data_IF_598703296198
#
_entry.id   IF_598703296198
#
_cell.length_a   1.000
_cell.length_b   1.000
_cell.length_c   1.000
_cell.angle_alpha   90.00
_cell.angle_beta   90.00
_cell.angle_gamma   90.00
#
_symmetry.space_group_name_H-M   'P 1'
#
loop_
_entity.id
_entity.type
_entity.pdbx_description
1 polymer ?
2 non-polymer ?
3 non-polymer ?
4 non-polymer ?
5 non-polymer ?
6 non-polymer ?
7 water ?
#
# COMPACT_ATOMS: atom_id res chain seq x y z
N UNK A 18 -5.27 28.37 1.11
CA UNK A 18 -5.61 27.75 2.40
C UNK A 18 -5.59 26.24 2.12
N UNK A 19 -5.12 25.43 3.04
CA UNK A 19 -5.25 24.00 2.90
C UNK A 19 -6.77 23.63 2.94
N UNK A 20 -7.20 22.70 2.07
CA UNK A 20 -8.61 22.27 2.05
C UNK A 20 -8.71 20.77 2.23
N UNK A 21 -9.92 20.32 2.55
CA UNK A 21 -10.16 18.93 2.89
C UNK A 21 -9.63 17.86 1.90
N UNK A 22 -9.74 18.12 0.60
CA UNK A 22 -9.30 17.18 -0.42
C UNK A 22 -7.79 17.14 -0.61
N UNK A 23 -7.06 18.09 -0.05
CA UNK A 23 -5.59 18.11 -0.16
C UNK A 23 -4.96 17.00 0.69
N UNK A 24 -3.94 16.33 0.14
CA UNK A 24 -3.22 15.35 0.92
C UNK A 24 -2.59 15.91 2.23
N UNK A 25 -2.51 15.05 3.24
CA UNK A 25 -1.93 15.40 4.56
C UNK A 25 -0.74 14.47 4.76
N UNK A 26 0.32 14.95 5.39
CA UNK A 26 1.55 14.19 5.57
C UNK A 26 1.89 14.06 7.03
N UNK A 27 2.36 12.89 7.44
CA UNK A 27 2.75 12.61 8.82
C UNK A 27 4.12 11.93 8.72
N UNK A 28 5.11 12.45 9.44
CA UNK A 28 6.38 11.75 9.52
C UNK A 28 6.31 10.57 10.52
N UNK A 29 6.51 9.37 10.04
CA UNK A 29 6.47 8.18 10.89
C UNK A 29 7.85 7.79 11.42
N UNK A 30 8.91 8.10 10.69
CA UNK A 30 10.25 7.79 11.15
C UNK A 30 11.14 8.75 10.44
N UNK A 31 12.43 8.80 10.83
CA UNK A 31 13.27 9.83 10.16
C UNK A 31 13.21 9.81 8.61
N UNK A 32 13.13 8.63 7.99
CA UNK A 32 13.04 8.54 6.54
C UNK A 32 11.69 8.04 5.96
N UNK A 33 10.62 8.12 6.74
CA UNK A 33 9.31 7.62 6.28
C UNK A 33 8.15 8.57 6.64
N UNK A 34 7.32 8.86 5.65
CA UNK A 34 6.10 9.61 5.81
C UNK A 34 4.91 8.83 5.27
N UNK A 35 3.80 9.07 5.90
CA UNK A 35 2.51 8.61 5.44
C UNK A 35 1.83 9.75 4.73
N UNK A 36 1.31 9.47 3.55
CA UNK A 36 0.41 10.39 2.88
C UNK A 36 -1.00 9.85 2.98
N UNK A 37 -1.90 10.78 3.21
CA UNK A 37 -3.33 10.46 3.35
C UNK A 37 -4.08 11.36 2.41
N UNK A 38 -4.94 10.80 1.61
CA UNK A 38 -5.79 11.66 0.84
C UNK A 38 -7.22 11.15 1.04
N UNK A 39 -8.14 12.09 1.21
CA UNK A 39 -9.55 11.74 1.35
C UNK A 39 -10.18 11.75 -0.04
N UNK A 40 -10.46 10.55 -0.63
CA UNK A 40 -11.24 10.37 -1.94
C UNK A 40 -12.71 9.96 -1.77
N UNK A 41 -13.45 9.88 -2.88
CA UNK A 41 -14.93 9.80 -2.86
C UNK A 41 -15.59 9.05 -4.05
N UNK A 42 -15.89 7.76 -3.84
CA UNK A 42 -16.58 6.94 -4.86
C UNK A 42 -18.10 7.15 -4.79
N UNK A 43 -18.79 7.25 -5.95
CA UNK A 43 -20.25 7.50 -5.87
C UNK A 43 -21.04 6.31 -5.31
N UNK A 44 -22.29 6.56 -4.93
CA UNK A 44 -23.11 5.61 -4.18
C UNK A 44 -22.86 5.79 -2.70
N UNK A 45 -21.57 5.90 -2.36
CA UNK A 45 -21.06 5.94 -1.00
C UNK A 45 -20.37 7.28 -0.73
N UNK A 46 -19.90 7.48 0.50
CA UNK A 46 -19.22 8.73 0.85
C UNK A 46 -17.74 8.74 0.47
N UNK A 47 -17.06 9.80 0.92
CA UNK A 47 -15.61 9.89 0.79
C UNK A 47 -14.98 9.08 1.92
N UNK A 48 -13.76 8.58 1.69
CA UNK A 48 -12.95 7.87 2.70
C UNK A 48 -11.46 8.23 2.58
N UNK A 49 -10.72 8.20 3.68
CA UNK A 49 -9.29 8.49 3.72
C UNK A 49 -8.52 7.28 3.17
N UNK A 50 -7.48 7.51 2.36
CA UNK A 50 -6.56 6.48 1.89
C UNK A 50 -5.11 6.84 2.05
N UNK A 51 -4.35 5.91 2.61
CA UNK A 51 -2.97 6.15 3.07
C UNK A 51 -2.00 5.42 2.18
N UNK A 52 -0.83 6.00 1.96
CA UNK A 52 0.34 5.29 1.42
C UNK A 52 1.60 5.77 2.12
N UNK A 53 2.78 5.39 1.58
CA UNK A 53 4.05 5.75 2.20
C UNK A 53 4.99 6.43 1.20
N UNK A 54 5.81 7.27 1.77
CA UNK A 54 6.97 7.90 1.09
C UNK A 54 8.24 7.57 1.93
N UNK A 55 9.29 7.02 1.32
CA UNK A 55 10.47 6.53 2.02
C UNK A 55 11.66 7.19 1.31
N UNK A 56 12.53 7.79 2.11
CA UNK A 56 13.80 8.35 1.65
C UNK A 56 14.83 7.28 1.81
N UNK A 57 15.53 6.99 0.71
CA UNK A 57 16.63 5.99 0.67
C UNK A 57 17.81 6.69 0.01
N UNK A 58 18.63 7.39 0.79
CA UNK A 58 19.86 8.01 0.26
C UNK A 58 19.49 9.23 -0.55
N UNK A 59 19.84 9.19 -1.83
CA UNK A 59 19.50 10.29 -2.75
C UNK A 59 18.22 10.13 -3.56
N UNK A 60 17.32 9.27 -3.10
CA UNK A 60 16.11 9.02 -3.84
C UNK A 60 14.93 8.75 -2.89
N UNK A 61 13.74 8.90 -3.44
CA UNK A 61 12.51 8.63 -2.71
C UNK A 61 11.80 7.43 -3.37
N UNK A 62 11.19 6.58 -2.56
CA UNK A 62 10.42 5.39 -3.10
C UNK A 62 9.01 5.56 -2.54
N UNK A 63 8.00 5.22 -3.30
CA UNK A 63 6.65 5.35 -2.84
C UNK A 63 5.97 4.00 -2.77
N UNK A 64 5.07 3.88 -1.80
CA UNK A 64 4.13 2.73 -1.71
C UNK A 64 2.71 3.28 -1.83
N UNK A 65 2.04 2.87 -2.91
CA UNK A 65 0.69 3.29 -3.33
C UNK A 65 0.58 4.72 -3.84
N UNK A 66 -0.42 4.92 -4.70
CA UNK A 66 -0.78 6.27 -5.17
C UNK A 66 -1.83 6.78 -4.18
N UNK A 67 -2.32 7.99 -4.44
CA UNK A 67 -3.52 8.49 -3.84
C UNK A 67 -4.68 7.93 -4.67
N UNK A 68 -5.92 8.18 -4.29
CA UNK A 68 -7.04 7.65 -5.06
C UNK A 68 -7.33 8.32 -6.37
N UNK A 69 -6.66 9.43 -6.67
CA UNK A 69 -6.89 10.14 -7.94
C UNK A 69 -5.52 10.60 -8.41
N UNK A 70 -5.42 10.86 -9.71
CA UNK A 70 -4.24 11.41 -10.31
C UNK A 70 -3.94 12.86 -9.75
N UNK A 71 -4.99 13.65 -9.53
CA UNK A 71 -4.82 15.00 -9.02
C UNK A 71 -4.16 14.98 -7.65
N UNK A 72 -4.66 14.11 -6.79
CA UNK A 72 -4.10 14.02 -5.41
C UNK A 72 -2.70 13.42 -5.46
N UNK A 73 -2.47 12.53 -6.41
CA UNK A 73 -1.14 11.97 -6.61
C UNK A 73 -0.13 13.06 -7.04
N UNK A 74 -0.47 13.86 -8.05
CA UNK A 74 0.32 15.04 -8.39
C UNK A 74 0.64 15.95 -7.20
N UNK A 75 -0.35 16.20 -6.35
CA UNK A 75 -0.15 17.04 -5.18
C UNK A 75 0.84 16.39 -4.25
N UNK A 76 0.79 15.07 -4.09
CA UNK A 76 1.87 14.36 -3.35
C UNK A 76 3.25 14.58 -3.97
N UNK A 77 3.38 14.45 -5.29
CA UNK A 77 4.70 14.53 -5.96
C UNK A 77 5.26 15.95 -5.85
N UNK A 78 4.34 16.88 -5.84
CA UNK A 78 4.69 18.28 -5.60
C UNK A 78 5.23 18.48 -4.19
N UNK A 79 4.52 17.99 -3.19
CA UNK A 79 5.01 18.05 -1.83
C UNK A 79 6.38 17.41 -1.69
N UNK A 80 6.53 16.25 -2.32
CA UNK A 80 7.80 15.54 -2.25
C UNK A 80 8.89 16.46 -2.81
N UNK A 81 8.61 17.05 -3.94
CA UNK A 81 9.58 17.92 -4.63
C UNK A 81 10.00 19.12 -3.76
N UNK A 82 9.00 19.73 -3.14
CA UNK A 82 9.17 20.93 -2.30
C UNK A 82 9.73 20.67 -0.93
N UNK A 83 9.42 19.52 -0.32
CA UNK A 83 9.78 19.28 1.07
C UNK A 83 10.96 18.36 1.24
N UNK A 84 11.12 17.43 0.29
CA UNK A 84 12.22 16.53 0.31
C UNK A 84 13.24 16.86 -0.74
N UNK A 85 12.76 17.28 -1.90
CA UNK A 85 13.59 17.53 -3.07
C UNK A 85 14.61 16.47 -3.45
N UNK A 86 14.12 15.25 -3.60
CA UNK A 86 14.88 14.17 -4.18
C UNK A 86 13.95 13.52 -5.21
N UNK A 87 14.53 12.93 -6.26
CA UNK A 87 13.67 12.34 -7.28
C UNK A 87 12.99 11.07 -6.78
N UNK A 88 11.76 10.80 -7.25
CA UNK A 88 11.09 9.56 -6.84
C UNK A 88 11.56 8.54 -7.84
N UNK A 89 12.31 7.56 -7.37
CA UNK A 89 12.86 6.56 -8.25
C UNK A 89 11.80 5.54 -8.68
N UNK A 90 10.95 5.12 -7.76
CA UNK A 90 10.00 4.07 -8.11
C UNK A 90 8.83 4.07 -7.17
N UNK A 91 7.77 3.38 -7.57
CA UNK A 91 6.62 3.19 -6.71
C UNK A 91 6.18 1.75 -6.82
N UNK A 92 5.76 1.21 -5.68
CA UNK A 92 5.13 -0.09 -5.65
C UNK A 92 3.69 0.07 -5.15
N UNK A 93 2.76 -0.51 -5.90
CA UNK A 93 1.34 -0.31 -5.67
C UNK A 93 0.78 -1.65 -5.27
N UNK A 94 -0.07 -1.68 -4.24
CA UNK A 94 -0.33 -2.86 -3.56
C UNK A 94 -1.53 -3.70 -3.94
N UNK A 95 -2.42 -3.22 -4.82
CA UNK A 95 -3.41 -4.04 -5.51
C UNK A 95 -4.17 -3.20 -6.52
N UNK A 96 -4.81 -3.89 -7.46
CA UNK A 96 -5.52 -3.20 -8.56
C UNK A 96 -6.91 -2.68 -8.17
N UNK A 97 -7.01 -1.63 -7.37
CA UNK A 97 -8.28 -0.91 -7.05
C UNK A 97 -7.96 0.56 -7.10
N UNK A 98 -8.99 1.41 -7.21
CA UNK A 98 -8.82 2.85 -7.42
C UNK A 98 -7.96 3.51 -6.35
N UNK A 99 -8.26 3.21 -5.10
CA UNK A 99 -7.50 3.80 -4.02
C UNK A 99 -5.98 3.60 -4.02
N UNK A 100 -5.49 2.48 -4.52
CA UNK A 100 -4.03 2.21 -4.51
C UNK A 100 -3.32 2.53 -5.82
N UNK A 101 -4.10 2.47 -6.90
CA UNK A 101 -3.64 2.57 -8.29
C UNK A 101 -4.35 3.64 -9.08
N UNK A 102 -5.11 4.50 -8.35
CA UNK A 102 -5.82 5.58 -8.95
C UNK A 102 -4.95 6.67 -9.54
N UNK A 103 -3.66 6.70 -9.17
CA UNK A 103 -2.79 7.75 -9.60
C UNK A 103 -1.72 7.27 -10.52
N UNK A 104 -1.94 6.13 -11.17
CA UNK A 104 -0.86 5.65 -12.12
C UNK A 104 -0.44 6.60 -13.23
N UNK A 105 -1.40 7.34 -13.83
CA UNK A 105 -1.06 8.24 -14.89
C UNK A 105 -0.13 9.33 -14.43
N UNK A 106 -0.41 9.88 -13.25
CA UNK A 106 0.47 10.87 -12.65
C UNK A 106 1.88 10.38 -12.45
N UNK A 107 2.01 9.16 -11.90
CA UNK A 107 3.32 8.61 -11.68
C UNK A 107 4.03 8.45 -13.01
N UNK A 108 3.33 7.95 -14.01
CA UNK A 108 3.99 7.75 -15.31
C UNK A 108 4.34 9.05 -16.04
N UNK A 109 3.50 10.08 -15.89
CA UNK A 109 3.77 11.38 -16.42
C UNK A 109 5.04 11.98 -15.76
N UNK A 110 5.23 11.66 -14.49
CA UNK A 110 6.39 12.13 -13.71
C UNK A 110 7.62 11.30 -13.97
N UNK A 111 7.53 10.23 -14.74
CA UNK A 111 8.72 9.44 -15.07
C UNK A 111 9.09 8.43 -14.00
N UNK A 112 8.16 8.08 -13.11
CA UNK A 112 8.45 7.20 -12.02
C UNK A 112 8.21 5.75 -12.52
N UNK A 113 9.20 4.87 -12.30
CA UNK A 113 9.07 3.41 -12.59
C UNK A 113 8.03 2.78 -11.60
N UNK A 114 7.05 2.06 -12.10
CA UNK A 114 5.99 1.48 -11.29
C UNK A 114 6.10 -0.03 -11.33
N UNK A 115 5.82 -0.60 -10.16
CA UNK A 115 5.85 -2.04 -9.88
C UNK A 115 4.57 -2.49 -9.18
N UNK A 116 4.05 -3.64 -9.61
CA UNK A 116 2.94 -4.25 -8.98
C UNK A 116 3.04 -5.75 -9.13
N UNK A 117 2.38 -6.48 -8.22
CA UNK A 117 2.12 -7.92 -8.45
C UNK A 117 1.73 -8.15 -9.95
N UNK A 118 2.36 -9.10 -10.61
CA UNK A 118 1.96 -9.61 -11.91
C UNK A 118 0.42 -9.77 -12.03
N UNK A 119 -0.15 -10.40 -11.01
CA UNK A 119 -1.60 -10.56 -10.88
C UNK A 119 -2.38 -9.19 -10.89
N UNK A 120 -1.87 -8.18 -10.19
CA UNK A 120 -2.40 -6.84 -10.24
C UNK A 120 -2.39 -6.28 -11.62
N UNK A 121 -1.27 -6.40 -12.33
CA UNK A 121 -1.17 -5.93 -13.67
C UNK A 121 -2.14 -6.65 -14.64
N UNK A 122 -2.34 -7.95 -14.45
CA UNK A 122 -3.35 -8.72 -15.18
C UNK A 122 -4.79 -8.27 -14.86
N UNK A 123 -5.09 -7.99 -13.61
CA UNK A 123 -6.43 -7.53 -13.26
C UNK A 123 -6.70 -6.06 -13.59
N UNK A 124 -5.66 -5.25 -13.73
CA UNK A 124 -5.82 -3.78 -13.88
C UNK A 124 -6.86 -3.36 -14.95
N UNK A 125 -6.74 -3.86 -16.20
CA UNK A 125 -7.82 -3.48 -17.16
C UNK A 125 -9.25 -3.98 -16.81
N UNK A 126 -9.37 -5.05 -16.03
CA UNK A 126 -10.65 -5.48 -15.52
C UNK A 126 -11.19 -4.55 -14.48
N UNK A 127 -10.31 -3.90 -13.73
CA UNK A 127 -10.70 -3.03 -12.64
C UNK A 127 -10.75 -1.53 -12.99
N UNK A 128 -10.51 -1.20 -14.27
CA UNK A 128 -10.41 0.17 -14.76
C UNK A 128 -9.25 0.99 -14.24
N UNK A 129 -8.10 0.35 -13.97
CA UNK A 129 -6.92 1.12 -13.54
C UNK A 129 -5.80 0.82 -14.54
N UNK A 130 -4.83 1.72 -14.58
CA UNK A 130 -3.73 1.60 -15.53
C UNK A 130 -2.78 0.60 -14.90
N UNK A 131 -2.31 -0.39 -15.67
CA UNK A 131 -1.25 -1.30 -15.09
C UNK A 131 0.07 -0.62 -14.79
N UNK A 132 0.78 -1.13 -13.78
CA UNK A 132 2.18 -0.77 -13.54
C UNK A 132 3.09 -1.18 -14.75
N UNK A 133 4.26 -0.57 -14.87
CA UNK A 133 5.19 -0.90 -15.95
C UNK A 133 5.85 -2.23 -15.77
N UNK A 134 6.09 -2.60 -14.52
CA UNK A 134 6.82 -3.82 -14.16
C UNK A 134 6.04 -4.71 -13.23
N UNK A 135 6.25 -6.01 -13.41
CA UNK A 135 5.53 -7.05 -12.64
C UNK A 135 6.44 -7.73 -11.62
N UNK A 136 5.98 -7.81 -10.37
CA UNK A 136 6.62 -8.56 -9.30
C UNK A 136 6.09 -9.98 -9.30
N UNK A 137 6.99 -10.96 -9.14
CA UNK A 137 6.55 -12.33 -8.84
C UNK A 137 7.10 -12.80 -7.51
N UNK A 138 6.47 -13.86 -7.03
CA UNK A 138 6.60 -14.29 -5.67
C UNK A 138 6.92 -15.76 -5.61
N UNK A 139 7.81 -16.10 -4.71
CA UNK A 139 8.00 -17.49 -4.35
C UNK A 139 6.81 -18.06 -3.58
N UNK A 140 6.76 -19.38 -3.47
CA UNK A 140 5.77 -20.07 -2.70
C UNK A 140 5.83 -19.69 -1.24
N UNK A 141 6.92 -19.06 -0.81
CA UNK A 141 7.02 -18.60 0.57
C UNK A 141 6.23 -17.30 0.74
N UNK A 142 5.88 -16.65 -0.38
CA UNK A 142 5.29 -15.27 -0.33
C UNK A 142 6.25 -14.15 -0.67
N UNK A 143 7.55 -14.38 -0.50
CA UNK A 143 8.55 -13.36 -0.66
C UNK A 143 8.76 -13.06 -2.12
N UNK A 144 8.88 -11.77 -2.42
CA UNK A 144 9.16 -11.32 -3.75
C UNK A 144 10.44 -12.00 -4.30
N UNK A 145 10.38 -12.33 -5.61
CA UNK A 145 11.61 -12.82 -6.30
C UNK A 145 12.56 -11.63 -6.58
N UNK A 146 13.78 -11.65 -6.05
CA UNK A 146 14.61 -10.44 -6.10
C UNK A 146 14.90 -9.90 -7.48
N UNK A 147 14.88 -10.73 -8.53
CA UNK A 147 15.16 -10.25 -9.87
C UNK A 147 14.02 -9.38 -10.40
N UNK A 148 12.83 -9.49 -9.79
CA UNK A 148 11.70 -8.67 -10.22
C UNK A 148 11.62 -7.35 -9.39
N UNK A 149 12.39 -7.24 -8.30
CA UNK A 149 12.37 -6.04 -7.46
C UNK A 149 13.74 -5.45 -7.31
N UNK A 150 14.36 -5.06 -8.43
CA UNK A 150 15.74 -4.55 -8.25
C UNK A 150 15.82 -3.17 -7.67
N UNK A 151 16.87 -2.97 -6.87
CA UNK A 151 17.14 -1.65 -6.24
C UNK A 151 15.93 -1.13 -5.45
N UNK A 152 15.27 -2.05 -4.72
CA UNK A 152 14.15 -1.66 -3.90
C UNK A 152 14.57 -1.02 -2.61
N UNK A 153 15.87 -1.03 -2.29
CA UNK A 153 16.36 -0.47 -1.03
C UNK A 153 15.71 -1.11 0.19
N UNK A 154 15.17 -0.31 1.14
CA UNK A 154 14.58 -0.91 2.32
C UNK A 154 13.17 -1.55 2.13
N UNK A 155 12.58 -1.47 0.96
CA UNK A 155 11.21 -1.98 0.75
C UNK A 155 11.34 -3.48 0.61
N UNK A 156 10.71 -4.21 1.53
CA UNK A 156 10.69 -5.66 1.47
C UNK A 156 9.24 -6.12 1.15
N UNK A 157 9.05 -6.65 -0.04
CA UNK A 157 7.72 -6.96 -0.53
C UNK A 157 7.35 -8.40 -0.27
N UNK A 158 6.17 -8.57 0.31
CA UNK A 158 5.63 -9.88 0.67
C UNK A 158 4.18 -9.99 0.20
N UNK A 159 3.91 -11.08 -0.50
CA UNK A 159 2.55 -11.52 -0.87
C UNK A 159 2.02 -12.52 0.15
N UNK A 160 1.02 -12.08 0.94
CA UNK A 160 0.60 -12.95 2.05
C UNK A 160 -0.42 -13.99 1.68
N UNK A 161 -0.87 -13.99 0.42
CA UNK A 161 -1.99 -14.79 0.00
C UNK A 161 -3.22 -13.91 -0.20
N UNK A 162 -4.31 -14.48 -0.72
CA UNK A 162 -5.53 -13.76 -1.00
C UNK A 162 -6.22 -13.32 0.29
N UNK A 163 -6.79 -12.12 0.28
CA UNK A 163 -7.45 -11.59 1.50
C UNK A 163 -8.49 -10.59 1.05
N UNK A 164 -8.15 -9.31 1.16
CA UNK A 164 -8.94 -8.18 0.66
C UNK A 164 -9.27 -8.33 -0.83
N UNK A 165 -8.23 -8.69 -1.58
CA UNK A 165 -8.35 -9.13 -2.93
C UNK A 165 -7.38 -10.35 -3.13
N UNK A 166 -7.49 -10.99 -4.30
CA UNK A 166 -6.57 -12.06 -4.68
C UNK A 166 -5.10 -11.63 -4.84
N UNK A 167 -4.90 -10.37 -5.24
CA UNK A 167 -3.62 -9.83 -5.60
C UNK A 167 -2.91 -8.98 -4.56
N UNK A 168 -3.58 -8.72 -3.44
CA UNK A 168 -3.00 -7.85 -2.44
C UNK A 168 -1.58 -8.18 -1.92
N UNK A 169 -0.71 -7.17 -1.96
CA UNK A 169 0.63 -7.34 -1.45
C UNK A 169 0.90 -6.37 -0.29
N UNK A 170 2.03 -6.60 0.39
CA UNK A 170 2.39 -5.89 1.62
C UNK A 170 3.85 -5.56 1.55
N UNK A 171 4.24 -4.57 2.33
CA UNK A 171 5.60 -4.04 2.29
C UNK A 171 6.14 -3.70 3.67
N UNK A 172 7.26 -4.36 4.02
CA UNK A 172 8.10 -4.01 5.17
C UNK A 172 9.17 -2.94 4.84
N UNK A 173 9.49 -2.04 5.79
CA UNK A 173 10.47 -1.00 5.58
C UNK A 173 11.66 -1.31 6.45
N UNK A 174 12.66 -1.91 5.87
CA UNK A 174 13.91 -2.19 6.57
C UNK A 174 14.51 -0.91 7.20
N UNK A 175 15.11 -1.10 8.39
CA UNK A 175 15.71 -0.03 9.22
C UNK A 175 14.68 0.76 10.00
N UNK A 176 13.47 0.24 10.07
CA UNK A 176 12.43 0.92 10.77
C UNK A 176 11.55 -0.13 11.42
N UNK A 177 10.64 0.26 12.30
CA UNK A 177 9.68 -0.70 12.86
C UNK A 177 8.34 -0.62 12.14
N UNK A 178 8.36 -0.24 10.86
CA UNK A 178 7.12 -0.14 10.08
C UNK A 178 6.90 -1.28 9.10
N UNK A 179 5.67 -1.75 9.02
CA UNK A 179 5.23 -2.53 7.89
C UNK A 179 3.90 -2.01 7.40
N UNK A 180 3.72 -2.06 6.08
CA UNK A 180 2.52 -1.61 5.39
C UNK A 180 1.66 -2.77 4.90
N UNK A 181 0.44 -2.82 5.43
CA UNK A 181 -0.52 -3.84 5.12
C UNK A 181 -1.52 -3.51 4.02
N UNK A 182 -1.57 -2.27 3.55
CA UNK A 182 -2.56 -1.88 2.54
C UNK A 182 -4.00 -2.06 3.04
N UNK A 183 -4.89 -2.51 2.15
CA UNK A 183 -6.33 -2.66 2.54
C UNK A 183 -6.58 -3.99 3.22
N UNK A 184 -5.54 -4.85 3.29
CA UNK A 184 -5.63 -6.12 3.99
C UNK A 184 -5.93 -5.92 5.47
N UNK A 185 -5.31 -4.87 6.06
CA UNK A 185 -5.30 -4.75 7.52
C UNK A 185 -6.23 -3.62 7.94
N UNK A 186 -6.97 -3.86 9.01
CA UNK A 186 -7.83 -2.84 9.63
C UNK A 186 -7.29 -2.56 11.05
N UNK A 187 -7.63 -1.44 11.64
CA UNK A 187 -7.02 -1.17 12.92
C UNK A 187 -7.76 -1.92 14.03
N UNK A 188 -7.19 -1.86 15.23
CA UNK A 188 -7.63 -2.66 16.32
C UNK A 188 -9.00 -2.28 16.84
N UNK A 189 -9.58 -1.14 16.42
CA UNK A 189 -10.94 -0.75 16.81
C UNK A 189 -11.95 -0.96 15.71
N UNK A 190 -11.51 -1.40 14.53
CA UNK A 190 -12.43 -1.54 13.40
C UNK A 190 -13.50 -2.59 13.77
N UNK A 191 -14.71 -2.40 13.25
CA UNK A 191 -15.82 -3.36 13.45
C UNK A 191 -16.15 -4.15 12.20
N UNK A 192 -15.41 -3.91 11.11
CA UNK A 192 -15.62 -4.61 9.87
C UNK A 192 -14.33 -4.73 9.05
N UNK A 193 -14.31 -5.67 8.12
CA UNK A 193 -13.22 -5.80 7.12
C UNK A 193 -13.50 -5.02 5.88
N UNK A 194 -14.60 -4.27 5.87
CA UNK A 194 -14.86 -3.45 4.70
C UNK A 194 -15.57 -4.20 3.62
N UNK A 195 -15.43 -3.74 2.40
CA UNK A 195 -16.06 -4.42 1.29
C UNK A 195 -15.39 -5.75 1.00
N UNK A 196 -16.21 -6.80 0.98
CA UNK A 196 -15.71 -8.13 0.77
C UNK A 196 -16.05 -8.74 -0.60
N UNK A 197 -16.57 -7.91 -1.52
CA UNK A 197 -17.07 -8.41 -2.79
C UNK A 197 -15.99 -9.08 -3.62
N UNK A 198 -14.74 -8.63 -3.48
CA UNK A 198 -13.62 -9.29 -4.14
C UNK A 198 -12.63 -9.98 -3.23
N UNK A 199 -13.06 -10.21 -1.98
CA UNK A 199 -12.23 -10.86 -0.95
C UNK A 199 -12.24 -12.34 -1.07
N UNK A 200 -11.15 -12.96 -0.65
CA UNK A 200 -11.10 -14.40 -0.47
C UNK A 200 -11.39 -14.68 0.99
N UNK A 201 -12.64 -14.99 1.29
CA UNK A 201 -13.11 -15.13 2.66
C UNK A 201 -12.60 -16.40 3.35
N UNK A 202 -12.21 -17.41 2.59
CA UNK A 202 -11.61 -18.60 3.13
C UNK A 202 -10.19 -18.31 3.59
N UNK A 203 -9.43 -17.58 2.76
CA UNK A 203 -8.00 -17.38 3.03
C UNK A 203 -7.60 -16.12 3.80
N UNK A 204 -8.55 -15.20 4.01
CA UNK A 204 -8.27 -13.88 4.55
C UNK A 204 -7.51 -13.97 5.88
N UNK A 205 -8.06 -14.74 6.84
CA UNK A 205 -7.45 -14.88 8.17
C UNK A 205 -5.98 -15.38 8.13
N UNK A 206 -5.73 -16.45 7.39
CA UNK A 206 -4.39 -16.99 7.29
C UNK A 206 -3.48 -15.98 6.55
N UNK A 207 -4.01 -15.25 5.57
CA UNK A 207 -3.16 -14.27 4.89
C UNK A 207 -2.73 -13.12 5.84
N UNK A 208 -3.65 -12.71 6.72
CA UNK A 208 -3.34 -11.66 7.66
C UNK A 208 -2.22 -12.20 8.60
N UNK A 209 -2.37 -13.44 9.04
CA UNK A 209 -1.39 -13.99 9.94
C UNK A 209 0.00 -14.15 9.29
N UNK A 210 -0.02 -14.47 8.00
CA UNK A 210 1.22 -14.60 7.23
C UNK A 210 1.93 -13.26 7.15
N UNK A 211 1.16 -12.18 7.03
CA UNK A 211 1.75 -10.85 6.96
C UNK A 211 2.45 -10.54 8.26
N UNK A 212 1.77 -10.83 9.35
CA UNK A 212 2.35 -10.71 10.70
C UNK A 212 3.66 -11.47 10.84
N UNK A 213 3.66 -12.75 10.40
CA UNK A 213 4.85 -13.64 10.58
C UNK A 213 5.96 -13.21 9.67
N UNK A 214 5.60 -12.53 8.58
CA UNK A 214 6.63 -12.04 7.65
C UNK A 214 7.41 -10.86 8.17
N UNK A 215 6.75 -10.01 8.95
CA UNK A 215 7.33 -8.82 9.52
C UNK A 215 7.30 -8.76 11.02
N UNK A 216 7.97 -9.71 11.67
CA UNK A 216 7.81 -9.89 13.13
C UNK A 216 8.38 -8.69 13.91
N UNK A 217 9.30 -7.94 13.32
CA UNK A 217 9.96 -6.78 13.98
C UNK A 217 9.15 -5.50 13.88
N UNK A 218 8.08 -5.53 13.10
CA UNK A 218 7.34 -4.32 12.83
C UNK A 218 6.39 -4.08 14.02
N UNK A 219 6.60 -2.99 14.75
CA UNK A 219 5.73 -2.63 15.85
C UNK A 219 4.77 -1.51 15.41
N UNK A 220 4.98 -0.95 14.20
CA UNK A 220 4.06 0.06 13.69
C UNK A 220 3.43 -0.42 12.38
N UNK A 221 2.14 -0.75 12.42
CA UNK A 221 1.44 -1.25 11.25
C UNK A 221 0.68 -0.11 10.61
N UNK A 222 1.07 0.15 9.38
CA UNK A 222 0.42 1.12 8.55
C UNK A 222 -0.55 0.42 7.61
N UNK A 223 -1.68 1.07 7.36
CA UNK A 223 -2.71 0.46 6.53
C UNK A 223 -3.54 1.53 5.77
N UNK A 224 -4.39 1.11 4.81
CA UNK A 224 -4.99 2.05 3.87
C UNK A 224 -6.00 3.03 4.49
N UNK A 225 -6.85 2.55 5.37
CA UNK A 225 -8.03 3.31 5.78
C UNK A 225 -8.10 3.65 7.26
N UNK A 226 -6.98 3.44 7.98
CA UNK A 226 -6.87 3.80 9.38
C UNK A 226 -5.48 4.36 9.66
N UNK A 227 -5.38 5.15 10.73
CA UNK A 227 -4.06 5.61 11.16
C UNK A 227 -3.19 4.44 11.67
N UNK A 228 -1.86 4.65 11.74
CA UNK A 228 -0.93 3.59 12.14
C UNK A 228 -1.24 3.05 13.51
N UNK A 229 -1.08 1.73 13.69
CA UNK A 229 -1.50 1.07 14.93
C UNK A 229 -0.44 0.07 15.36
N UNK A 230 -0.64 -0.52 16.54
CA UNK A 230 0.24 -1.54 17.06
C UNK A 230 -0.03 -2.83 16.30
N UNK A 231 0.73 -3.85 16.65
CA UNK A 231 0.50 -5.19 16.10
C UNK A 231 -0.87 -5.77 16.48
N UNK A 232 -1.56 -5.16 17.45
CA UNK A 232 -2.91 -5.64 17.75
C UNK A 232 -3.88 -5.49 16.54
N UNK A 233 -3.57 -4.60 15.60
CA UNK A 233 -4.35 -4.49 14.36
C UNK A 233 -4.32 -5.79 13.57
N UNK A 234 -3.19 -6.49 13.60
CA UNK A 234 -3.00 -7.74 12.86
C UNK A 234 -3.91 -8.78 13.49
N UNK A 235 -3.75 -8.94 14.80
CA UNK A 235 -4.54 -9.92 15.53
C UNK A 235 -6.04 -9.65 15.38
N UNK A 236 -6.44 -8.40 15.62
CA UNK A 236 -7.84 -8.01 15.53
C UNK A 236 -8.41 -8.26 14.12
N UNK A 237 -7.64 -7.93 13.09
CA UNK A 237 -8.09 -8.21 11.71
C UNK A 237 -8.21 -9.70 11.45
N UNK A 238 -7.22 -10.47 11.88
CA UNK A 238 -7.28 -11.90 11.64
C UNK A 238 -8.50 -12.55 12.35
N UNK A 239 -8.81 -12.09 13.56
CA UNK A 239 -9.84 -12.75 14.36
C UNK A 239 -11.28 -12.33 13.83
N UNK A 240 -11.43 -11.11 13.31
CA UNK A 240 -12.60 -10.80 12.52
C UNK A 240 -12.69 -11.70 11.24
N UNK A 241 -11.58 -11.84 10.51
CA UNK A 241 -11.59 -12.71 9.36
C UNK A 241 -11.89 -14.20 9.66
N UNK A 242 -11.51 -14.70 10.82
CA UNK A 242 -11.80 -16.09 11.20
C UNK A 242 -13.29 -16.35 11.12
N UNK A 243 -14.11 -15.32 11.41
CA UNK A 243 -15.59 -15.44 11.42
C UNK A 243 -16.21 -15.63 10.04
N UNK A 244 -15.41 -15.43 9.01
CA UNK A 244 -15.89 -15.58 7.63
C UNK A 244 -15.77 -17.02 7.09
N UNK A 245 -15.16 -17.92 7.84
CA UNK A 245 -14.77 -19.22 7.31
C UNK A 245 -15.83 -20.26 7.66
X LIG B 1 -9.25 -2.87 -2.73
X LIG C 1 -8.68 0.34 0.21
X LIG D 1 22.41 3.50 -6.76
X LIG D 1 21.04 3.94 -6.67
X LIG D 1 20.21 2.94 -5.83
X LIG D 1 21.01 1.86 -5.22
X LIG D 1 22.12 2.48 -4.46
X LIG D 1 23.01 3.26 -5.47
X LIG D 1 20.10 0.92 -4.51
X LIG D 1 20.53 0.36 -3.19
X LIG D 1 19.85 -1.13 -2.80
X LIG D 1 20.64 -2.22 -3.34
X LIG D 1 19.85 -1.15 -1.33
X LIG D 1 18.49 -1.23 -3.34
X LIG E 1 -13.86 -5.40 -9.91
X LIG F 1 -7.14 9.51 -13.48
X LIG G 1 -5.83 15.21 9.24
X LIG G 1 -5.56 13.74 9.83
X LIG G 1 -5.76 12.75 8.74
X LIG G 1 -3.99 13.80 10.19
X LIG G 1 -6.46 13.58 11.31
X LIG G 1 -5.79 13.32 12.51
X LIG G 1 -6.51 13.19 13.69
X LIG G 1 -7.90 13.30 13.67
X LIG G 1 -8.57 13.54 12.48
X LIG G 1 -7.85 13.68 11.30
X LIG H 1 -1.29 16.90 -14.52
X LIG H 1 -1.42 15.90 -13.57
X LIG H 1 -2.46 15.96 -12.63
X LIG H 1 -3.36 17.02 -12.66
X LIG H 1 -3.22 18.03 -13.61
X LIG H 1 -2.19 17.96 -14.54
X LIG H 1 -4.36 17.08 -11.75
X LIG H 1 -0.30 16.85 -15.41
X LIG H 1 0.01 18.02 -16.14
X LIG H 1 0.39 15.62 -15.57
X LIG I 1 -12.34 -1.61 -1.18
X LIG I 1 -11.11 -0.58 -1.41
X LIG I 1 -9.89 -1.07 -2.22
X LIG I 1 -10.53 -0.25 0.09
X LIG I 1 -11.66 0.99 -2.01
X LIG I 1 -11.75 1.12 -3.39
X LIG I 1 -12.08 2.35 -3.96
X LIG I 1 -12.27 3.41 -3.08
X LIG I 1 -12.14 3.28 -1.70
X LIG I 1 -11.81 2.07 -1.12
#
# INVERSE_FOLDING_TARGET
GHMGEIRPTIGQQMETGDQRFGDPVFRQLAPNVWQHTSYLDMPGFGAVASNGLIVRDGGRVLMVDTAGTDAQTAQILKWIKQEINLPVALAVVTHAHQDKMGGMDALHAAGIATYANALSNQLAPREGVVAAQHSLTFAATGWVEPATAPNFGPLKVFYPGPGHTSDNITVGIDGTDIAFGGCLIRDSKAKSLGNLDEADTEHYAASVRAFGAAFPKASMIVMSHFAPDSRAAITHTARMADKLR
ZN ZN
ZN ZN
MES O1 C2 C3 N4 C5 C6 C7 C8 S O1S O2S O3S
MG MG
MG MG
SV7 OAA PAB OAC OAD CAE CAF CAG CAH CAI CAJ
NPO C1 C2 C3 C4 C5 C6 OH N1 O2 O3
SV7 OAA PAB OAC OAD CAE CAF CAG CAH CAI CAJ
#
